data_IF_335660798118
#
_entry.id   IF_335660798118
#
_cell.length_a   1.000
_cell.length_b   1.000
_cell.length_c   1.000
_cell.angle_alpha   90.00
_cell.angle_beta   90.00
_cell.angle_gamma   90.00
#
_symmetry.space_group_name_H-M   'P 1'
#
loop_
_entity.id
_entity.type
_entity.pdbx_description
1 polymer ?
#
# COMPACT_ATOMS: atom_id res chain seq x y z
N UNK A 1 -71.37 72.82 1.95
CA UNK A 1 -70.44 72.02 0.95
C UNK A 1 -69.20 71.42 1.23
N UNK A 2 -68.58 70.64 2.66
CA UNK A 2 -68.07 69.90 3.03
C UNK A 2 -66.64 70.38 2.54
N UNK A 3 -65.90 70.09 3.93
CA UNK A 3 -65.13 68.98 4.69
C UNK A 3 -64.06 68.46 3.59
N UNK A 4 -62.99 68.08 4.04
CA UNK A 4 -62.74 67.53 5.36
C UNK A 4 -60.78 68.11 5.60
N UNK A 5 -60.56 68.25 6.81
CA UNK A 5 -58.79 67.99 6.85
C UNK A 5 -58.46 66.41 6.75
N UNK A 6 -57.61 65.64 6.67
CA UNK A 6 -56.97 65.57 7.98
C UNK A 6 -55.38 65.55 7.61
N UNK A 7 -54.44 65.63 9.21
CA UNK A 7 -53.73 65.15 9.79
C UNK A 7 -52.44 64.17 8.81
N UNK A 8 -51.23 64.44 8.90
CA UNK A 8 -50.22 63.61 8.49
C UNK A 8 -49.03 63.44 9.26
N UNK A 9 -48.75 62.25 10.32
CA UNK A 9 -48.54 62.30 11.42
C UNK A 9 -46.64 61.74 10.85
N UNK A 10 -45.46 62.60 11.47
CA UNK A 10 -44.68 62.38 10.88
C UNK A 10 -44.22 61.20 11.69
N UNK A 11 -43.81 60.24 10.89
CA UNK A 11 -43.83 58.91 11.37
C UNK A 11 -41.98 58.55 11.99
N UNK A 12 -41.90 58.59 13.43
CA UNK A 12 -41.34 58.15 13.63
C UNK A 12 -40.37 56.43 13.30
N UNK A 13 -40.79 55.86 12.41
CA UNK A 13 -40.47 54.76 12.49
C UNK A 13 -39.20 54.12 11.58
N UNK A 14 -38.48 53.14 12.51
CA UNK A 14 -37.33 52.72 11.36
C UNK A 14 -36.29 52.78 10.83
N UNK A 15 -35.56 53.51 11.65
CA UNK A 15 -34.09 53.21 11.80
C UNK A 15 -33.91 51.97 12.44
N UNK A 16 -34.24 51.11 12.06
CA UNK A 16 -33.63 49.43 11.35
C UNK A 16 -32.25 49.60 11.69
N UNK A 17 -31.89 49.39 12.85
CA UNK A 17 -30.49 49.17 13.27
C UNK A 17 -29.53 47.76 13.18
N UNK A 18 -30.11 47.48 11.91
CA UNK A 18 -29.31 45.84 11.71
C UNK A 18 -27.94 46.37 11.69
N UNK A 19 -27.33 45.77 13.08
CA UNK A 19 -26.58 45.92 13.45
C UNK A 19 -25.96 44.52 12.53
N UNK A 20 -24.92 44.56 11.08
CA UNK A 20 -24.07 43.68 10.07
C UNK A 20 -23.66 42.95 11.62
N UNK A 21 -24.43 41.61 11.46
CA UNK A 21 -23.85 40.74 11.75
C UNK A 21 -22.38 40.55 11.76
N UNK A 22 -21.06 40.53 12.81
CA UNK A 22 -19.37 40.30 12.36
C UNK A 22 -19.33 39.30 11.63
N UNK A 23 -18.36 40.05 10.80
CA UNK A 23 -17.89 39.12 9.63
C UNK A 23 -16.98 37.71 10.31
N UNK A 24 -17.54 36.88 9.33
CA UNK A 24 -17.28 35.11 9.82
C UNK A 24 -16.22 34.90 10.73
N UNK A 25 -14.99 35.56 10.27
CA UNK A 25 -13.77 35.63 10.94
C UNK A 25 -13.33 36.05 12.59
N UNK A 26 -14.30 37.22 12.75
CA UNK A 26 -14.13 37.92 13.84
C UNK A 26 -15.45 36.98 14.64
N UNK A 27 -16.59 35.97 14.33
CA UNK A 27 -17.18 35.13 15.00
C UNK A 27 -16.55 33.97 15.37
N UNK A 28 -15.30 33.59 13.95
CA UNK A 28 -14.83 32.46 14.58
C UNK A 28 -13.95 32.54 15.82
N UNK A 29 -13.01 33.94 15.43
CA UNK A 29 -12.03 34.36 16.56
C UNK A 29 -12.82 34.64 18.20
N UNK A 30 -14.02 35.28 17.87
CA UNK A 30 -14.37 35.10 19.25
C UNK A 30 -14.88 33.62 20.13
N UNK A 31 -15.58 32.26 19.33
CA UNK A 31 -15.47 31.36 19.84
C UNK A 31 -14.20 30.60 19.88
N UNK A 32 -12.97 30.95 18.76
CA UNK A 32 -11.49 30.19 19.73
C UNK A 32 -11.50 30.84 21.02
N UNK A 33 -11.38 32.03 21.28
CA UNK A 33 -11.01 32.94 22.66
C UNK A 33 -12.48 32.56 23.79
N UNK A 34 -13.41 32.59 23.36
CA UNK A 34 -14.57 31.76 24.36
C UNK A 34 -13.88 30.11 24.93
N UNK A 35 -13.70 29.60 23.54
CA UNK A 35 -13.02 28.38 24.20
C UNK A 35 -11.56 28.23 24.62
N UNK A 36 -10.82 29.32 24.94
CA UNK A 36 -9.72 29.48 25.33
C UNK A 36 -9.96 30.09 27.05
N UNK A 37 -10.79 30.78 27.14
CA UNK A 37 -11.08 31.07 28.36
C UNK A 37 -12.04 29.90 29.16
N UNK A 38 -12.69 29.09 28.13
CA UNK A 38 -13.39 28.46 29.12
C UNK A 38 -12.86 26.80 29.83
N UNK A 39 -11.76 26.81 28.95
CA UNK A 39 -10.57 25.74 29.40
C UNK A 39 -9.65 26.24 30.24
N UNK A 40 -10.00 27.62 30.73
CA UNK A 40 -8.81 28.55 31.64
C UNK A 40 -9.88 28.30 33.12
N UNK A 41 -11.29 28.26 33.17
CA UNK A 41 -12.53 28.02 34.22
C UNK A 41 -12.28 26.87 34.56
N UNK A 42 -11.84 25.98 33.79
CA UNK A 42 -11.86 24.18 34.94
C UNK A 42 -13.60 23.88 34.37
N UNK A 43 -14.37 24.40 33.87
CA UNK A 43 -15.44 23.55 33.65
C UNK A 43 -15.55 22.40 32.20
N UNK A 44 -15.43 21.50 32.23
CA UNK A 44 -15.16 20.27 31.59
C UNK A 44 -16.81 20.81 30.66
N UNK A 45 -17.87 20.87 31.31
CA UNK A 45 -18.87 20.85 30.16
C UNK A 45 -19.31 22.17 29.62
N UNK A 46 -19.02 23.47 29.80
CA UNK A 46 -18.26 24.27 29.13
C UNK A 46 -17.29 24.18 27.92
N UNK A 47 -16.71 23.52 28.36
CA UNK A 47 -15.07 23.80 27.30
C UNK A 47 -15.55 22.48 26.37
N UNK A 48 -16.22 21.58 26.41
CA UNK A 48 -17.33 20.72 25.28
C UNK A 48 -18.03 21.38 24.86
N UNK A 49 -18.79 22.53 25.17
CA UNK A 49 -19.71 23.32 24.06
C UNK A 49 -19.33 24.36 23.73
N UNK A 50 -17.86 24.66 24.17
CA UNK A 50 -17.21 25.84 23.20
C UNK A 50 -16.57 24.91 22.56
N UNK A 51 -16.30 23.74 22.28
CA UNK A 51 -15.39 23.46 21.22
C UNK A 51 -16.70 22.96 19.99
N UNK A 52 -17.41 22.44 20.52
CA UNK A 52 -18.83 22.47 19.86
C UNK A 52 -19.21 23.32 18.88
N UNK A 53 -19.14 24.31 19.35
CA UNK A 53 -19.93 26.06 19.08
C UNK A 53 -18.98 25.99 17.69
N UNK A 54 -17.02 26.00 17.75
CA UNK A 54 -16.56 26.37 16.91
C UNK A 54 -16.26 25.19 15.91
N UNK A 55 -16.82 23.99 15.90
CA UNK A 55 -17.11 22.63 15.02
C UNK A 55 -18.26 23.35 14.55
N UNK A 56 -19.27 23.30 15.05
CA UNK A 56 -21.15 23.81 14.58
C UNK A 56 -20.48 25.05 13.68
N UNK A 57 -19.63 26.26 13.93
CA UNK A 57 -19.41 27.10 12.79
C UNK A 57 -18.80 26.65 11.56
N UNK A 58 -17.55 25.99 12.07
CA UNK A 58 -16.83 25.98 10.30
C UNK A 58 -17.87 24.58 10.14
N UNK A 59 -18.55 24.03 10.39
CA UNK A 59 -19.98 23.20 9.36
C UNK A 59 -21.12 23.71 8.99
N UNK A 60 -21.20 24.94 9.50
CA UNK A 60 -22.08 25.43 8.48
C UNK A 60 -21.56 26.23 7.70
N UNK A 61 -20.38 26.41 7.63
CA UNK A 61 -19.84 27.28 6.25
C UNK A 61 -19.91 26.38 4.90
N UNK A 62 -20.00 25.08 5.33
CA UNK A 62 -19.40 23.91 4.35
C UNK A 62 -20.69 23.23 4.47
N UNK A 63 -22.49 23.75 5.18
CA UNK A 63 -23.49 22.78 4.90
C UNK A 63 -23.76 23.09 3.37
N UNK A 64 -24.07 22.16 2.54
CA UNK A 64 -24.62 22.15 1.19
C UNK A 64 -26.43 23.07 0.86
N UNK A 65 -26.69 23.14 1.95
CA UNK A 65 -27.88 24.56 2.58
C UNK A 65 -27.85 25.93 2.48
N UNK A 66 -26.60 26.27 2.09
CA UNK A 66 -26.15 27.67 1.96
C UNK A 66 -25.65 27.95 0.43
N UNK A 67 -26.93 29.26 -0.23
CA UNK A 67 -26.43 29.36 -1.10
C UNK A 67 -24.75 29.66 -1.82
N UNK A 68 -24.59 29.44 -2.79
CA UNK A 68 -23.01 29.62 -3.26
C UNK A 68 -21.63 29.73 -2.21
N UNK A 69 -21.35 28.33 -1.85
CA UNK A 69 -20.22 28.38 -1.20
C UNK A 69 -18.80 30.00 -1.08
N UNK A 70 -19.06 30.72 -0.01
CA UNK A 70 -17.96 31.90 -0.75
C UNK A 70 -16.81 31.40 -0.50
N UNK A 71 -15.41 30.67 -1.53
CA UNK A 71 -14.58 30.48 -1.26
C UNK A 71 -13.66 30.85 -0.53
N UNK A 72 -13.48 32.49 -0.94
CA UNK A 72 -13.16 33.21 0.40
C UNK A 72 -13.58 33.57 1.76
N UNK A 73 -14.14 33.12 2.30
CA UNK A 73 -14.97 32.78 3.62
C UNK A 73 -14.92 31.38 4.22
N UNK A 74 -14.64 30.67 3.06
CA UNK A 74 -13.90 29.23 3.88
C UNK A 74 -12.33 29.00 3.92
N UNK A 75 -11.74 29.78 3.26
CA UNK A 75 -10.08 29.85 3.46
C UNK A 75 -10.16 30.98 4.69
N UNK A 76 -10.66 32.14 4.78
CA UNK A 76 -10.23 32.30 5.77
C UNK A 76 -11.17 31.98 7.54
N UNK A 77 -11.54 31.42 7.54
CA UNK A 77 -11.60 30.24 7.97
C UNK A 77 -11.06 29.71 8.54
N UNK A 78 -10.52 28.61 7.76
CA UNK A 78 -9.41 28.10 7.72
C UNK A 78 -7.90 28.42 8.36
N UNK A 79 -7.51 29.39 7.54
CA UNK A 79 -6.55 30.76 8.22
C UNK A 79 -6.78 31.00 9.35
N UNK A 80 -7.82 31.60 9.90
CA UNK A 80 -7.73 31.89 11.48
C UNK A 80 -7.60 30.62 12.34
N UNK A 81 -8.32 29.28 11.79
CA UNK A 81 -7.92 28.22 12.45
C UNK A 81 -6.84 27.80 12.86
N UNK A 82 -5.72 27.81 11.39
CA UNK A 82 -4.16 27.65 11.80
C UNK A 82 -3.57 28.94 12.29
N UNK A 83 -3.93 30.25 12.19
CA UNK A 83 -3.23 30.88 12.52
C UNK A 83 -3.49 31.03 14.61
N UNK A 84 -4.90 30.44 14.26
CA UNK A 84 -4.73 30.39 16.30
C UNK A 84 -4.25 29.31 16.91
N UNK A 85 -4.25 27.73 16.29
CA UNK A 85 -3.60 26.61 16.55
C UNK A 85 -1.84 27.22 16.59
N UNK A 86 -1.20 27.76 15.65
CA UNK A 86 -0.14 28.17 15.49
C UNK A 86 0.67 29.35 16.33
N UNK A 87 -0.69 29.99 17.17
CA UNK A 87 -0.10 31.43 17.97
C UNK A 87 0.56 30.86 19.30
N UNK A 88 1.19 31.47 19.58
CA UNK A 88 2.61 31.32 20.99
C UNK A 88 1.61 31.43 22.50
N UNK A 89 -0.09 32.42 22.32
CA UNK A 89 -0.64 32.16 23.31
C UNK A 89 -1.62 31.07 23.43
N UNK A 90 -1.92 29.62 22.14
CA UNK A 90 -2.41 28.76 22.44
C UNK A 90 -2.19 28.01 23.41
N UNK A 91 -3.58 27.35 24.02
CA UNK A 91 -3.02 26.78 25.44
C UNK A 91 -3.10 25.41 25.01
N UNK A 92 -2.38 24.41 25.17
CA UNK A 92 -1.86 23.14 24.99
C UNK A 92 -3.29 22.32 25.00
N UNK A 93 -4.50 22.47 26.23
CA UNK A 93 -4.99 21.69 26.62
C UNK A 93 -6.75 21.98 25.43
N UNK A 94 -6.67 22.88 24.70
CA UNK A 94 -7.33 23.56 23.82
C UNK A 94 -7.28 22.84 22.90
N UNK A 95 -5.73 22.88 22.44
CA UNK A 95 -5.40 22.56 21.21
C UNK A 95 -5.72 20.78 21.35
N UNK A 96 -5.37 20.12 21.86
CA UNK A 96 -5.70 18.77 22.20
C UNK A 96 -7.03 18.46 22.26
N UNK A 97 -8.29 19.21 22.84
CA UNK A 97 -9.89 19.00 22.59
C UNK A 97 -10.03 19.75 21.04
N UNK A 98 -9.49 20.19 20.96
CA UNK A 98 -9.77 20.77 19.07
C UNK A 98 -9.45 19.45 18.06
N UNK A 99 -8.21 18.81 18.57
CA UNK A 99 -7.98 18.12 17.83
C UNK A 99 -8.16 16.46 17.31
N UNK A 100 -9.74 16.76 18.71
CA UNK A 100 -10.45 15.43 18.40
C UNK A 100 -11.29 15.84 17.35
N UNK A 101 -12.12 17.04 17.17
CA UNK A 101 -12.76 16.87 16.07
C UNK A 101 -12.84 17.83 14.84
N UNK A 102 -11.13 18.90 14.70
CA UNK A 102 -11.10 19.36 13.72
C UNK A 102 -10.53 18.22 12.42
N UNK A 103 -9.92 17.38 12.57
CA UNK A 103 -9.61 16.46 11.08
C UNK A 103 -11.29 16.18 10.55
N UNK A 104 -12.61 15.94 11.17
CA UNK A 104 -13.28 15.74 10.91
C UNK A 104 -14.15 16.41 9.59
N UNK A 105 -13.27 18.27 10.46
CA UNK A 105 -14.20 19.38 10.16
C UNK A 105 -13.61 19.74 9.09
N UNK A 106 -12.35 20.37 9.19
CA UNK A 106 -11.42 20.82 8.40
C UNK A 106 -11.41 19.93 6.77
N UNK A 107 -11.53 18.92 6.96
CA UNK A 107 -11.50 17.88 5.79
C UNK A 107 -12.93 18.32 4.48
N UNK A 108 -13.32 18.69 5.57
CA UNK A 108 -14.72 18.44 4.27
C UNK A 108 -14.40 19.84 3.35
N UNK A 109 -13.60 20.90 3.92
CA UNK A 109 -13.22 22.19 3.01
C UNK A 109 -12.09 21.78 1.77
N UNK A 110 -11.46 20.66 1.87
CA UNK A 110 -10.67 20.50 0.64
C UNK A 110 -11.56 20.01 -0.40
N UNK A 111 -12.50 20.11 -0.86
CA UNK A 111 -13.31 19.80 -1.97
C UNK A 111 -13.90 21.14 -2.55
N UNK A 112 -13.36 22.26 -1.60
CA UNK A 112 -14.21 23.74 -1.98
C UNK A 112 -12.89 24.22 -2.92
N UNK A 113 -11.63 24.20 -2.86
CA UNK A 113 -10.60 24.74 -3.61
C UNK A 113 -9.18 24.01 -2.71
N UNK A 114 -8.17 24.30 -4.41
CA UNK A 114 -7.11 23.54 -3.73
C UNK A 114 -5.95 24.60 -2.50
N UNK A 115 -6.56 25.83 -2.62
CA UNK A 115 -6.15 26.42 -1.29
C UNK A 115 -6.78 26.14 -0.06
N UNK A 116 -8.08 25.91 0.04
CA UNK A 116 -8.69 25.55 1.21
C UNK A 116 -7.56 24.09 1.07
N UNK A 117 -7.76 23.12 0.31
CA UNK A 117 -6.92 21.36 0.98
C UNK A 117 -5.23 21.88 1.31
N UNK A 118 -4.63 23.65 0.65
CA UNK A 118 -3.18 23.32 0.99
C UNK A 118 -3.36 24.04 3.01
N UNK A 119 -4.63 24.50 3.15
CA UNK A 119 -4.61 25.08 4.22
C UNK A 119 -4.94 23.95 5.48
N UNK A 120 -5.77 23.12 5.08
CA UNK A 120 -6.02 22.14 6.22
C UNK A 120 -5.03 20.96 6.04
N UNK A 121 -4.17 20.63 5.11
CA UNK A 121 -3.22 20.17 5.46
C UNK A 121 -2.12 20.68 5.96
N UNK A 122 -2.13 22.02 6.36
CA UNK A 122 -1.14 22.67 7.18
C UNK A 122 -1.80 22.90 8.57
N UNK A 123 -3.17 22.73 8.49
CA UNK A 123 -3.78 22.03 9.92
C UNK A 123 -3.67 21.19 10.72
N UNK A 124 -3.62 19.91 9.82
CA UNK A 124 -3.00 18.83 10.54
C UNK A 124 -1.69 18.59 10.61
N UNK A 125 -0.94 19.11 10.01
CA UNK A 125 0.78 18.90 9.97
C UNK A 125 1.09 19.26 11.04
N UNK A 126 0.36 20.28 11.70
CA UNK A 126 0.22 21.24 13.10
C UNK A 126 -0.14 20.67 14.22
N UNK A 127 -1.45 19.92 13.76
CA UNK A 127 -1.85 18.89 14.93
C UNK A 127 -0.39 17.62 14.95
N UNK A 128 -0.14 17.39 13.37
CA UNK A 128 0.93 16.63 14.31
C UNK A 128 2.45 16.53 15.34
N UNK A 129 2.74 17.91 14.64
CA UNK A 129 3.87 18.28 15.49
C UNK A 129 2.95 19.09 16.91
N UNK A 130 1.94 19.21 17.46
CA UNK A 130 1.84 19.44 18.41
C UNK A 130 1.03 18.66 19.50
N UNK A 131 0.14 17.70 19.56
CA UNK A 131 -0.35 16.58 19.74
C UNK A 131 0.40 15.09 20.00
N UNK A 132 -0.37 14.77 20.80
CA UNK A 132 0.23 13.21 20.70
C UNK A 132 0.22 12.14 19.77
N UNK A 133 0.77 11.73 19.70
CA UNK A 133 1.29 10.84 18.30
C UNK A 133 -0.28 9.36 18.01
N UNK A 134 0.01 9.18 19.54
CA UNK A 134 -0.65 7.92 19.82
C UNK A 134 -2.41 8.34 19.49
N UNK A 135 -2.59 9.44 20.17
CA UNK A 135 -4.22 9.83 20.18
C UNK A 135 -4.31 10.61 18.69
N UNK A 136 -3.62 11.27 17.86
CA UNK A 136 -3.78 11.67 17.04
C UNK A 136 -3.76 10.52 15.74
N UNK A 137 -3.17 9.77 15.90
CA UNK A 137 -2.84 8.49 15.32
C UNK A 137 -4.63 7.76 14.92
N UNK A 138 -5.37 7.30 16.07
CA UNK A 138 -6.58 7.16 16.36
C UNK A 138 -7.50 8.06 15.79
N UNK A 139 -7.02 9.33 16.29
CA UNK A 139 -8.45 10.20 15.61
C UNK A 139 -8.02 10.58 13.90
N UNK A 140 -7.36 10.08 13.69
CA UNK A 140 -7.04 10.26 12.15
C UNK A 140 -7.77 9.30 11.20
N UNK A 141 -7.94 7.71 11.85
CA UNK A 141 -8.25 6.74 11.63
C UNK A 141 -9.76 7.01 11.43
N UNK A 142 -10.13 7.46 12.71
CA UNK A 142 -11.61 7.76 13.49
C UNK A 142 -12.18 8.97 12.06
N UNK A 143 -11.77 9.83 11.76
CA UNK A 143 -11.91 11.03 11.18
C UNK A 143 -11.95 10.10 9.69
N UNK A 144 -11.24 9.26 9.01
CA UNK A 144 -11.65 8.73 8.04
C UNK A 144 -12.38 7.90 7.51
N UNK A 145 -12.70 6.92 8.77
CA UNK A 145 -13.80 6.21 9.12
C UNK A 145 -15.28 6.72 8.67
N UNK A 146 -15.02 8.25 9.54
CA UNK A 146 -16.23 9.06 9.13
C UNK A 146 -16.71 9.61 7.89
N UNK A 147 -15.59 9.69 7.23
CA UNK A 147 -16.02 10.26 6.12
C UNK A 147 -15.65 9.49 4.85
N UNK A 148 -15.60 8.09 4.95
CA UNK A 148 -15.86 6.78 3.88
C UNK A 148 -17.00 6.94 4.15
N UNK A 149 -18.27 7.20 4.92
CA UNK A 149 -19.28 7.50 5.18
C UNK A 149 -20.30 8.50 4.47
N UNK A 150 -19.45 9.26 4.12
CA UNK A 150 -20.10 10.99 3.69
C UNK A 150 -20.03 10.64 2.19
N UNK A 151 -18.79 10.70 1.96
CA UNK A 151 -18.01 10.03 0.34
C UNK A 151 -16.53 9.64 0.60
N UNK A 152 -16.49 8.68 -0.81
CA UNK A 152 -15.65 8.30 -0.91
C UNK A 152 -14.62 9.00 -1.99
N UNK A 153 -15.13 9.91 -2.57
CA UNK A 153 -13.54 11.15 -3.17
C UNK A 153 -12.60 10.97 -2.46
N UNK A 154 -11.57 10.13 -3.40
CA UNK A 154 -10.26 10.46 -3.09
C UNK A 154 -9.70 11.92 -2.17
N UNK A 155 -9.75 13.04 -2.61
CA UNK A 155 -9.73 14.11 -2.18
C UNK A 155 -9.69 14.47 -0.92
N UNK A 156 -10.96 13.65 -0.31
CA UNK A 156 -10.51 14.20 1.29
C UNK A 156 -10.10 13.03 1.88
N UNK A 157 -9.42 11.98 1.18
CA UNK A 157 -8.58 11.18 2.30
C UNK A 157 -7.11 11.86 2.20
N UNK A 158 -6.70 12.51 1.19
CA UNK A 158 -5.04 12.89 1.04
C UNK A 158 -4.30 13.50 2.16
N UNK A 159 -5.41 14.60 3.24
CA UNK A 159 -4.36 15.57 3.89
C UNK A 159 -4.36 14.33 5.43
N UNK A 160 -5.92 13.43 5.47
CA UNK A 160 -6.12 12.38 6.76
C UNK A 160 -4.88 11.47 6.66
N UNK A 161 -4.64 10.65 5.07
CA UNK A 161 -3.76 9.52 5.08
C UNK A 161 -2.24 10.23 4.68
N UNK A 162 -2.17 11.28 4.65
CA UNK A 162 -0.84 12.42 4.92
C UNK A 162 -0.69 12.65 6.29
N UNK A 163 -1.29 12.82 6.62
CA UNK A 163 -1.42 12.87 8.34
C UNK A 163 -0.92 11.34 8.89
N UNK A 164 -1.81 10.65 8.68
CA UNK A 164 -1.23 8.93 9.24
C UNK A 164 0.17 8.62 9.26
N UNK A 165 0.88 8.90 8.23
CA UNK A 165 2.04 9.25 7.17
C UNK A 165 2.94 9.49 8.22
N UNK A 166 2.53 10.92 8.60
CA UNK A 166 3.53 11.77 9.25
C UNK A 166 3.62 11.43 11.01
N UNK A 167 2.19 11.22 11.46
CA UNK A 167 2.38 10.15 12.54
C UNK A 167 2.92 9.42 12.74
N UNK A 168 2.91 8.38 11.98
CA UNK A 168 3.92 6.89 11.96
C UNK A 168 5.36 7.81 12.20
N UNK A 169 6.04 8.24 11.75
CA UNK A 169 7.26 9.03 11.74
C UNK A 169 7.84 9.53 13.51
N UNK A 170 6.66 10.00 14.25
CA UNK A 170 6.52 10.51 15.27
C UNK A 170 6.12 9.59 16.29
N UNK A 171 5.90 8.27 15.88
CA UNK A 171 5.48 7.62 17.04
C UNK A 171 6.92 6.93 17.78
N UNK A 172 7.15 6.56 19.39
CA UNK A 172 8.21 6.69 19.73
C UNK A 172 8.25 5.09 20.32
N UNK A 173 6.88 4.53 20.75
CA UNK A 173 7.02 3.29 21.35
C UNK A 173 5.75 2.64 21.19
N UNK A 174 5.52 1.26 20.65
CA UNK A 174 4.68 0.54 20.39
C UNK A 174 4.20 0.70 19.11
N UNK A 175 5.35 0.69 18.26
CA UNK A 175 5.16 0.99 16.63
C UNK A 175 5.00 -0.20 15.76
N UNK A 176 4.96 -1.36 16.37
CA UNK A 176 4.07 -2.17 15.77
C UNK A 176 2.31 -2.56 15.72
N UNK A 177 2.10 -2.16 17.24
CA UNK A 177 0.79 -2.06 17.99
C UNK A 177 0.31 -1.18 16.66
N UNK A 178 0.64 0.42 17.04
CA UNK A 178 0.48 1.26 16.67
C UNK A 178 -0.18 1.06 14.79
N UNK A 179 0.93 0.93 13.91
CA UNK A 179 0.40 0.45 12.56
C UNK A 179 -0.16 -0.61 12.55
N UNK A 180 -0.15 -1.90 13.74
CA UNK A 180 -1.53 -3.07 13.76
C UNK A 180 -2.88 -1.89 13.65
N UNK A 181 -3.26 -1.46 14.46
CA UNK A 181 -4.80 -0.75 15.26
C UNK A 181 -4.93 0.75 13.81
N UNK A 182 -3.80 1.13 12.80
CA UNK A 182 -4.29 1.97 12.01
C UNK A 182 -4.77 1.08 10.56
N UNK A 183 -3.85 0.18 10.26
CA UNK A 183 -3.31 -0.64 8.90
C UNK A 183 -4.82 -0.47 8.50
N UNK A 184 -6.56 -1.67 8.60
CA UNK A 184 -7.54 -1.41 8.80
C UNK A 184 -8.18 -0.29 7.82
N UNK A 185 -8.07 0.57 8.43
CA UNK A 185 -8.59 1.87 8.44
C UNK A 185 -8.22 2.42 6.74
N UNK A 186 -6.59 2.54 7.20
CA UNK A 186 -6.26 2.41 5.65
C UNK A 186 -6.32 2.20 5.20
N UNK A 187 -6.30 0.66 4.74
CA UNK A 187 -6.86 0.02 3.66
C UNK A 187 -8.30 -0.19 3.13
N UNK A 188 -9.34 0.17 4.03
CA UNK A 188 -10.97 0.30 3.94
C UNK A 188 -10.59 1.30 2.70
N UNK A 189 -10.18 2.61 3.37
CA UNK A 189 -9.87 4.17 2.40
C UNK A 189 -9.51 3.83 0.87
N UNK A 190 -8.03 3.04 1.00
CA UNK A 190 -8.06 2.97 -0.39
C UNK A 190 -8.98 1.71 -0.87
N UNK A 191 -9.61 1.10 -0.46
CA UNK A 191 -10.40 -0.01 -1.36
C UNK A 191 -11.73 0.76 -1.90
N UNK A 192 -12.31 1.65 -0.70
CA UNK A 192 -13.33 2.83 -1.05
C UNK A 192 -13.23 3.22 -2.02
N UNK A 193 -12.36 3.93 -2.20
CA UNK A 193 -11.74 4.75 -3.13
C UNK A 193 -11.84 4.36 -4.56
N UNK A 194 -11.11 3.14 -4.26
CA UNK A 194 -10.67 2.55 -5.71
C UNK A 194 -11.66 1.80 -6.45
N UNK A 195 -12.88 0.93 -5.17
CA UNK A 195 -13.92 0.68 -5.63
C UNK A 195 -15.03 1.22 -6.83
N UNK A 196 -14.94 2.73 -6.50
CA UNK A 196 -15.61 3.65 -7.63
C UNK A 196 -14.64 4.37 -8.75
N UNK A 197 -13.67 4.30 -8.62
CA UNK A 197 -12.73 4.62 -9.62
C UNK A 197 -13.83 4.92 -11.20
N UNK A 198 -13.31 6.29 -11.37
CA UNK A 198 -13.94 7.01 -12.15
C UNK A 198 -12.75 7.78 -12.95
N UNK A 199 -12.44 7.64 -14.37
CA UNK A 199 -11.70 8.11 -14.92
C UNK A 199 -11.31 9.71 -15.13
N UNK A 200 -12.57 10.07 -14.97
CA UNK A 200 -12.75 12.17 -15.14
C UNK A 200 -12.07 12.42 -13.60
N UNK A 201 -11.54 11.83 -12.59
CA UNK A 201 -11.16 12.78 -11.60
C UNK A 201 -9.52 11.69 -10.68
N UNK A 202 -9.05 11.51 -12.28
CA UNK A 202 -7.55 10.80 -12.38
C UNK A 202 -6.33 11.72 -11.45
N UNK A 203 -5.92 12.94 -11.42
CA UNK A 203 -5.01 13.53 -10.52
C UNK A 203 -5.62 13.49 -9.34
N UNK A 204 -6.87 13.28 -8.54
CA UNK A 204 -6.73 12.59 -7.41
C UNK A 204 -6.64 11.48 -7.31
N UNK A 205 -6.40 10.55 -7.85
CA UNK A 205 -5.94 9.62 -7.58
C UNK A 205 -4.74 9.13 -7.01
N UNK A 206 -4.43 9.49 -8.31
CA UNK A 206 -2.77 10.00 -8.04
C UNK A 206 -2.26 10.24 -6.76
N UNK A 207 -2.66 11.53 -6.26
CA UNK A 207 -2.41 12.03 -5.09
C UNK A 207 -2.84 10.99 -3.90
N UNK A 208 -3.90 10.42 -4.02
CA UNK A 208 -4.52 9.14 -2.79
C UNK A 208 -3.13 8.48 -2.62
N UNK A 209 -2.68 7.80 -3.71
CA UNK A 209 -1.97 6.41 -3.80
C UNK A 209 -0.23 6.98 -3.68
N UNK A 210 0.27 8.07 -4.19
CA UNK A 210 1.11 8.83 -3.67
C UNK A 210 1.03 9.00 -2.31
N UNK A 211 0.53 9.12 -1.57
CA UNK A 211 -0.12 9.15 -0.19
C UNK A 211 0.13 7.97 0.42
N UNK A 212 -0.12 7.24 0.01
CA UNK A 212 -0.29 5.67 0.50
C UNK A 212 0.91 5.07 0.72
N UNK A 213 1.84 5.65 -0.70
CA UNK A 213 3.20 4.80 -1.05
C UNK A 213 4.19 5.71 0.11
N UNK A 214 3.58 7.13 0.63
CA UNK A 214 4.31 7.72 1.69
C UNK A 214 3.99 6.84 3.11
N UNK A 215 2.50 6.53 3.33
CA UNK A 215 2.78 5.57 4.38
C UNK A 215 3.20 4.28 4.74
N UNK A 216 3.51 3.47 3.12
CA UNK A 216 4.89 2.19 3.34
C UNK A 216 6.12 3.23 3.33
N UNK A 217 6.62 3.77 2.90
CA UNK A 217 7.93 4.50 3.30
C UNK A 217 7.84 4.90 4.55
N UNK A 218 7.22 5.50 5.50
CA UNK A 218 6.62 5.48 6.98
C UNK A 218 7.00 4.15 7.50
N UNK A 219 6.40 3.61 7.37
CA UNK A 219 6.15 2.00 8.18
C UNK A 219 8.13 1.64 8.00
N UNK A 220 8.49 1.31 6.62
CA UNK A 220 9.58 1.35 6.56
C UNK A 220 10.34 1.81 7.24
N UNK A 221 10.48 3.13 7.71
CA UNK A 221 11.69 3.87 7.92
C UNK A 221 11.48 3.47 9.47
N UNK A 222 10.16 3.36 10.45
CA UNK A 222 9.84 2.80 11.65
C UNK A 222 10.66 1.26 11.73
N UNK A 223 10.34 0.67 10.63
CA UNK A 223 10.97 -0.80 10.90
C UNK A 223 12.45 -0.75 10.61
N UNK A 224 13.40 0.00 9.82
CA UNK A 224 14.44 0.40 9.93
C UNK A 224 14.66 0.61 11.18
N UNK A 225 14.35 1.53 12.34
CA UNK A 225 14.56 2.05 13.97
C UNK A 225 14.13 1.35 14.66
N UNK A 226 13.48 0.33 14.47
CA UNK A 226 12.99 -0.83 15.22
C UNK A 226 14.13 -1.91 15.13
N UNK A 227 14.95 -2.25 13.65
CA UNK A 227 16.12 -3.19 13.10
C UNK A 227 17.24 -2.57 14.03
N UNK A 228 17.14 -1.18 13.89
CA UNK A 228 18.89 -0.63 14.68
C UNK A 228 19.03 -0.93 16.33
N UNK A 229 17.31 -0.37 17.01
CA UNK A 229 17.73 -0.52 18.49
C UNK A 229 17.62 -1.93 18.41
N UNK A 230 16.61 -2.81 17.91
CA UNK A 230 16.84 -4.73 17.72
C UNK A 230 18.15 -5.27 17.86
N UNK A 231 18.79 -4.51 16.86
CA UNK A 231 20.10 -5.08 16.72
C UNK A 231 21.38 -4.44 18.20
N UNK A 232 21.04 -3.32 18.26
CA UNK A 232 21.65 -3.00 19.92
C UNK A 232 21.24 -3.78 20.53
N UNK A 233 19.63 -4.51 20.91
CA UNK A 233 19.60 -5.31 21.98
C UNK A 233 19.66 -6.70 21.91
N UNK A 234 19.49 -7.45 20.59
CA UNK A 234 19.88 -8.17 20.45
C UNK A 234 21.41 -8.71 20.60
N UNK A 235 22.34 -8.16 20.88
CA UNK A 235 23.67 -8.68 20.87
C UNK A 235 23.40 -8.42 22.56
N UNK A 236 22.57 -8.23 23.30
CA UNK A 236 22.31 -8.69 25.36
C UNK A 236 21.37 -9.50 24.63
N UNK A 237 20.69 -10.07 23.88
CA UNK A 237 19.27 -10.64 24.35
C UNK A 237 19.17 -12.17 23.44
N UNK A 238 20.45 -12.65 22.84
CA UNK A 238 20.89 -13.97 22.56
C UNK A 238 20.36 -14.68 23.31
N UNK A 239 19.50 -14.73 24.00
CA UNK A 239 18.81 -15.98 24.92
C UNK A 239 17.68 -16.56 24.96
N UNK A 240 16.78 -15.93 24.12
CA UNK A 240 15.27 -16.24 24.67
C UNK A 240 14.57 -15.90 23.02
N UNK A 241 13.29 -16.85 22.76
CA UNK A 241 12.82 -17.04 21.30
C UNK A 241 11.59 -16.25 21.15
N UNK A 242 11.44 -15.96 19.65
CA UNK A 242 10.34 -16.39 19.05
C UNK A 242 9.19 -15.03 19.04
N UNK A 243 9.45 -14.27 18.59
CA UNK A 243 8.22 -12.59 17.88
C UNK A 243 7.38 -13.38 16.77
N UNK A 244 6.10 -13.44 16.72
CA UNK A 244 5.56 -13.92 15.81
C UNK A 244 4.65 -12.63 15.29
N UNK A 245 4.62 -11.57 16.08
CA UNK A 245 3.58 -10.75 15.69
C UNK A 245 4.52 -9.81 14.69
N UNK A 246 5.83 -9.32 15.17
CA UNK A 246 6.42 -8.87 14.51
C UNK A 246 6.42 -9.08 12.94
N UNK A 247 6.46 -10.68 12.23
CA UNK A 247 6.19 -11.23 10.99
C UNK A 247 5.04 -10.84 10.23
N UNK A 248 3.90 -10.43 10.69
CA UNK A 248 2.49 -10.48 10.32
C UNK A 248 2.37 -8.82 9.89
N UNK A 249 3.43 -7.92 10.95
CA UNK A 249 2.91 -6.49 9.80
C UNK A 249 3.98 -6.25 9.17
N UNK A 250 5.41 -6.83 9.34
CA UNK A 250 6.22 -7.12 8.00
C UNK A 250 4.97 -7.59 6.59
N UNK A 251 4.57 -8.51 6.57
CA UNK A 251 4.00 -8.80 5.48
C UNK A 251 3.06 -8.23 5.12
N UNK A 252 2.57 -7.21 5.99
CA UNK A 252 1.26 -6.10 5.21
C UNK A 252 1.91 -4.84 4.21
N UNK A 253 3.48 -4.82 5.47
CA UNK A 253 4.07 -3.41 4.54
C UNK A 253 4.33 -3.73 3.28
N UNK A 254 4.65 -5.20 2.94
CA UNK A 254 4.99 -5.48 2.09
C UNK A 254 4.40 -5.39 0.74
N UNK A 255 2.93 -5.64 1.52
CA UNK A 255 2.17 -6.52 0.56
C UNK A 255 1.89 -5.09 -0.04
N UNK A 256 1.60 -3.96 0.67
CA UNK A 256 1.01 -2.34 0.08
C UNK A 256 2.16 -1.87 -1.20
N UNK A 257 3.51 -2.46 -0.57
CA UNK A 257 4.63 -1.91 -1.06
C UNK A 257 4.66 -3.05 -2.46
N UNK A 258 4.73 -3.97 -2.61
CA UNK A 258 4.57 -5.19 -3.73
C UNK A 258 3.08 -4.64 -4.42
N UNK A 259 1.80 -4.20 -3.84
CA UNK A 259 1.00 -3.50 -4.56
C UNK A 259 1.05 -1.81 -5.53
N UNK A 260 1.78 -1.39 -4.53
CA UNK A 260 2.09 0.17 -5.39
C UNK A 260 2.96 -0.26 -6.27
N UNK A 261 4.34 -0.77 -6.53
CA UNK A 261 5.22 -1.18 -7.82
C UNK A 261 4.27 -1.71 -8.25
N UNK A 262 3.06 -2.94 -8.10
CA UNK A 262 2.29 -3.51 -9.97
C UNK A 262 1.66 -2.16 -9.91
N UNK A 263 1.19 -1.75 -9.32
CA UNK A 263 0.51 -0.58 -9.83
C UNK A 263 0.73 0.60 -10.50
N UNK A 264 1.84 1.35 -10.03
CA UNK A 264 2.63 1.64 -11.09
C UNK A 264 3.41 1.32 -11.97
N UNK A 265 3.36 0.12 -12.25
CA UNK A 265 3.73 -0.68 -13.15
C UNK A 265 2.70 -0.45 -14.58
N UNK A 266 1.38 -1.10 -14.02
CA UNK A 266 0.06 -1.21 -14.83
C UNK A 266 -0.28 0.25 -15.11
N UNK A 267 -0.35 1.15 -14.56
CA UNK A 267 -0.61 2.68 -14.88
C UNK A 267 0.25 3.62 -15.86
N UNK A 268 -0.04 3.72 -17.00
CA UNK A 268 1.06 4.37 -18.12
C UNK A 268 0.92 5.55 -17.67
N UNK A 269 0.08 6.67 -16.81
CA UNK A 269 0.27 7.65 -16.54
C UNK A 269 0.71 7.94 -15.04
N UNK A 270 1.01 7.12 -13.94
CA UNK A 270 1.89 7.02 -13.18
C UNK A 270 3.14 6.08 -13.44
N UNK A 271 3.47 5.80 -14.19
CA UNK A 271 4.56 5.26 -15.03
C UNK A 271 5.16 6.42 -15.68
N UNK A 272 4.40 7.15 -16.73
CA UNK A 272 4.79 8.47 -17.17
C UNK A 272 4.89 9.73 -16.14
N UNK A 273 4.89 9.97 -15.14
CA UNK A 273 4.60 10.85 -13.65
C UNK A 273 5.85 10.41 -12.52
N UNK A 274 5.98 8.71 -12.72
CA UNK A 274 7.57 8.89 -12.54
C UNK A 274 8.69 8.42 -13.10
N UNK A 275 7.94 8.71 -14.98
CA UNK A 275 8.89 8.83 -15.74
C UNK A 275 10.13 8.16 -16.12
N UNK A 276 11.33 8.86 -15.82
CA UNK A 276 13.12 7.97 -15.59
C UNK A 276 12.95 7.43 -14.87
N UNK A 277 12.41 7.49 -13.36
CA UNK A 277 13.04 6.95 -12.56
C UNK A 277 12.34 5.22 -12.27
N UNK A 278 11.55 5.27 -12.82
CA UNK A 278 10.40 3.90 -13.02
C UNK A 278 11.82 2.93 -13.87
N UNK A 279 11.55 3.51 -14.80
CA UNK A 279 12.74 2.68 -15.58
C UNK A 279 14.10 2.48 -15.18
N UNK A 280 14.76 3.70 -14.54
CA UNK A 280 15.89 3.76 -13.64
C UNK A 280 16.23 2.50 -12.77
N UNK A 281 15.08 2.62 -11.82
CA UNK A 281 14.81 1.42 -10.51
C UNK A 281 15.01 0.40 -11.50
N UNK A 282 14.10 -0.22 -12.72
CA UNK A 282 13.46 -1.05 -13.28
C UNK A 282 15.08 -2.00 -13.77
N UNK A 283 15.61 -1.22 -14.52
CA UNK A 283 17.14 -1.03 -15.07
C UNK A 283 17.86 -1.64 -14.09
N UNK A 284 18.01 -0.85 -12.89
CA UNK A 284 18.82 -1.20 -11.79
C UNK A 284 18.52 -2.38 -11.23
N UNK A 285 17.27 -3.04 -10.96
CA UNK A 285 17.12 -4.60 -10.84
C UNK A 285 17.50 -5.59 -11.50
N UNK A 286 17.21 -4.80 -12.62
CA UNK A 286 17.59 -5.87 -14.33
C UNK A 286 19.44 -6.37 -14.04
N UNK A 287 19.96 -5.16 -13.44
CA UNK A 287 21.20 -5.32 -13.87
C UNK A 287 22.22 -5.92 -12.35
N UNK A 288 21.38 -6.07 -11.32
CA UNK A 288 21.71 -6.38 -10.22
C UNK A 288 20.66 -7.92 -9.60
N UNK A 289 21.50 -9.24 -9.76
CA UNK A 289 20.92 -10.20 -9.77
C UNK A 289 19.96 -10.63 -8.24
N UNK A 290 20.96 -9.54 -6.72
CA UNK A 290 20.44 -9.59 -5.33
C UNK A 290 19.12 -8.69 -5.42
N UNK A 291 19.40 -7.63 -5.82
CA UNK A 291 18.20 -6.65 -5.82
C UNK A 291 16.75 -7.48 -6.79
N UNK A 292 16.81 -8.34 -7.52
CA UNK A 292 16.31 -9.14 -8.83
C UNK A 292 15.60 -10.41 -7.18
N UNK A 293 16.61 -10.94 -6.97
CA UNK A 293 15.37 -12.01 -5.73
C UNK A 293 15.19 -11.15 -4.58
N UNK A 294 15.69 -10.07 -3.96
CA UNK A 294 14.40 -9.35 -3.18
C UNK A 294 13.34 -8.89 -4.09
N UNK A 295 13.19 -8.63 -4.79
CA UNK A 295 11.94 -7.92 -5.52
C UNK A 295 10.86 -9.20 -6.02
N UNK A 296 11.36 -10.90 -6.46
CA UNK A 296 10.86 -11.66 -6.41
C UNK A 296 10.46 -12.11 -5.41
N UNK A 297 10.96 -12.36 -4.00
CA UNK A 297 10.48 -12.71 -2.38
C UNK A 297 9.59 -11.46 -2.16
N UNK A 298 9.79 -10.30 -2.57
CA UNK A 298 8.67 -9.28 -1.89
C UNK A 298 7.42 -9.44 -2.73
N UNK A 299 7.06 -9.90 -3.85
CA UNK A 299 6.04 -10.52 -4.51
C UNK A 299 5.31 -11.42 -4.35
N UNK A 300 5.79 -12.77 -3.63
CA UNK A 300 5.52 -13.42 -2.94
C UNK A 300 4.12 -13.22 -2.32
N UNK A 301 4.07 -12.42 -1.66
CA UNK A 301 1.97 -12.72 -0.90
C UNK A 301 1.67 -12.27 -1.93
N UNK A 302 1.35 -11.63 -2.70
CA UNK A 302 0.47 -11.48 -4.02
C UNK A 302 0.42 -12.59 -4.69
N UNK A 303 1.13 -13.25 -5.02
CA UNK A 303 1.32 -14.83 -5.78
C UNK A 303 0.59 -15.39 -5.28
N UNK A 304 1.01 -15.70 -3.96
CA UNK A 304 0.53 -17.24 -2.95
C UNK A 304 -0.97 -16.65 -2.03
N UNK A 305 -1.44 -15.57 -2.10
CA UNK A 305 -2.71 -15.28 -1.82
C UNK A 305 -3.97 -15.35 -2.70
N UNK A 306 -5.08 -15.78 -2.06
CA UNK A 306 -6.49 -16.19 -2.52
C UNK A 306 -7.69 -15.06 -2.27
N UNK A 307 -6.77 -13.95 -2.09
CA UNK A 307 -7.61 -12.75 -1.97
C UNK A 307 -7.25 -11.87 -3.15
N UNK A 308 -6.64 -11.83 -3.85
CA UNK A 308 -6.36 -11.27 -5.33
C UNK A 308 -6.68 -11.56 -6.15
N UNK A 309 -7.52 -10.77 -7.21
CA UNK A 309 -8.11 -11.29 -8.12
C UNK A 309 -6.78 -12.04 -9.22
N UNK A 310 -7.30 -12.45 -10.43
CA UNK A 310 -6.08 -13.05 -11.77
C UNK A 310 -5.77 -11.91 -12.22
N UNK A 311 -6.23 -11.03 -12.27
CA UNK A 311 -5.59 -9.60 -12.91
C UNK A 311 -4.58 -9.01 -12.26
N UNK A 312 -4.38 -9.46 -11.47
CA UNK A 312 -3.32 -8.31 -10.55
C UNK A 312 -2.39 -9.78 -10.55
N UNK A 313 -2.75 -10.68 -10.40
CA UNK A 313 -1.45 -12.05 -10.46
C UNK A 313 -1.15 -12.11 -11.33
N UNK A 314 -1.75 -11.73 -12.80
CA UNK A 314 -0.98 -11.30 -13.83
C UNK A 314 -0.42 -10.77 -14.07
N UNK A 315 -0.32 -9.46 -13.65
CA UNK A 315 0.62 -8.45 -13.61
C UNK A 315 1.64 -8.58 -12.94
N UNK A 316 1.29 -9.22 -11.91
CA UNK A 316 2.74 -9.47 -10.77
C UNK A 316 3.89 -10.10 -11.79
N UNK A 317 3.08 -11.21 -12.51
CA UNK A 317 3.99 -12.06 -13.13
C UNK A 317 4.94 -10.98 -14.14
N UNK A 318 3.50 -10.61 -15.10
CA UNK A 318 4.40 -9.25 -16.07
C UNK A 318 5.34 -8.49 -15.49
N UNK A 319 5.58 -7.76 -14.28
CA UNK A 319 6.74 -7.45 -13.99
C UNK A 319 7.59 -8.38 -13.78
N UNK A 320 7.31 -9.56 -13.28
CA UNK A 320 8.36 -10.90 -12.86
C UNK A 320 9.37 -10.74 -14.03
N UNK A 321 8.60 -11.00 -15.33
CA UNK A 321 9.16 -11.24 -16.66
C UNK A 321 9.66 -10.05 -17.41
N UNK A 322 9.18 -8.81 -16.76
CA UNK A 322 10.28 -7.76 -17.10
C UNK A 322 11.45 -7.83 -16.29
N UNK A 323 11.76 -7.68 -14.89
CA UNK A 323 12.62 -8.02 -14.52
C UNK A 323 13.98 -8.60 -14.72
N UNK A 324 13.37 -10.06 -15.06
CA UNK A 324 14.23 -11.35 -15.56
C UNK A 324 14.53 -11.19 -17.33
N UNK A 325 14.39 -9.79 -18.46
CA UNK A 325 14.62 -9.45 -19.04
C UNK A 325 16.02 -9.02 -19.48
N UNK A 326 17.00 -8.78 -18.17
CA UNK A 326 18.12 -8.19 -18.76
C UNK A 326 18.89 -9.15 -18.06
N UNK A 327 18.99 -10.50 -18.12
CA UNK A 327 19.86 -11.24 -17.76
C UNK A 327 20.57 -11.45 -19.30
N UNK A 328 21.87 -10.50 -19.06
CA UNK A 328 23.01 -11.09 -20.18
C UNK A 328 24.06 -12.26 -18.92
N UNK A 329 23.83 -13.15 -19.39
CA UNK A 329 24.44 -15.00 -18.91
C UNK A 329 26.16 -14.76 -18.80
N UNK A 330 26.43 -13.53 -17.87
CA UNK A 330 28.14 -13.47 -17.67
C UNK A 330 27.91 -13.66 -16.95
N UNK A 331 28.77 -15.15 -15.79
CA UNK A 331 28.59 -15.28 -14.78
C UNK A 331 30.26 -14.60 -14.34
N UNK A 332 29.82 -13.15 -13.95
CA UNK A 332 30.96 -12.29 -13.21
C UNK A 332 31.37 -13.12 -11.74
N UNK A 333 32.25 -13.76 -11.80
CA UNK A 333 32.92 -14.32 -10.41
C UNK A 333 33.35 -12.96 -9.51
N UNK A 334 31.75 -12.00 -9.15
CA UNK A 334 32.28 -11.63 -8.08
C UNK A 334 31.01 -11.96 -7.00
N UNK A 335 31.93 -13.23 -6.09
CA UNK A 335 32.00 -13.68 -4.83
C UNK A 335 32.08 -12.89 -3.84
N UNK A 336 31.48 -11.58 -4.11
CA UNK A 336 31.05 -10.85 -2.95
C UNK A 336 29.47 -10.77 -2.55
N UNK A 337 29.07 -12.15 -1.90
CA UNK A 337 28.84 -12.36 -0.72
C UNK A 337 27.20 -11.56 -0.10
N UNK A 338 26.20 -12.09 -1.52
CA UNK A 338 25.01 -12.39 -0.49
C UNK A 338 24.49 -13.69 -0.31
N UNK A 339 24.46 -13.29 0.65
CA UNK A 339 23.90 -15.32 1.60
C UNK A 339 22.76 -15.76 0.64
N UNK A 340 23.09 -16.51 -0.27
CA UNK A 340 21.49 -16.68 -0.78
C UNK A 340 20.79 -18.08 -0.15
N UNK A 341 21.43 -18.32 0.72
CA UNK A 341 20.52 -18.78 2.01
C UNK A 341 19.50 -18.09 2.45
N UNK A 342 19.64 -16.58 2.32
CA UNK A 342 18.92 -15.79 3.39
C UNK A 342 17.53 -15.67 2.40
N UNK A 343 17.91 -15.44 1.25
CA UNK A 343 16.64 -15.37 0.43
C UNK A 343 16.25 -16.77 -0.41
N UNK A 344 17.20 -17.84 -0.25
CA UNK A 344 16.09 -18.92 -0.72
C UNK A 344 14.92 -19.83 -0.29
N UNK A 345 14.30 -19.40 0.95
CA UNK A 345 12.90 -19.60 1.27
C UNK A 345 12.02 -18.75 0.83
N UNK A 346 12.24 -17.69 0.44
CA UNK A 346 11.08 -16.71 0.03
C UNK A 346 11.31 -16.99 -1.40
N UNK A 347 12.04 -16.86 -2.46
CA UNK A 347 12.40 -17.70 -3.76
C UNK A 347 11.48 -19.00 -4.00
N UNK A 348 11.77 -19.57 -3.27
CA UNK A 348 10.98 -21.21 -2.84
C UNK A 348 9.55 -21.10 -2.97
N UNK A 349 9.51 -20.51 -2.05
CA UNK A 349 7.41 -19.83 -2.15
C UNK A 349 7.00 -19.69 -3.02
N UNK A 350 7.67 -18.13 -3.08
CA UNK A 350 7.45 -17.73 -4.73
C UNK A 350 7.50 -18.63 -6.09
N UNK A 351 8.22 -19.32 -6.25
CA UNK A 351 8.25 -20.58 -6.94
C UNK A 351 6.96 -21.90 -7.31
N UNK A 352 6.57 -21.76 -5.77
CA UNK A 352 5.29 -23.00 -5.77
C UNK A 352 4.34 -21.87 -5.99
N UNK A 353 3.84 -20.67 -5.58
CA UNK A 353 3.20 -19.37 -5.91
C UNK A 353 2.59 -19.38 -7.92
N UNK A 354 3.77 -19.55 -8.49
CA UNK A 354 3.65 -19.54 -9.55
C UNK A 354 3.00 -21.14 -10.19
N UNK A 355 4.09 -21.98 -9.81
CA UNK A 355 3.76 -23.26 -9.83
C UNK A 355 1.76 -23.14 -9.67
N UNK A 356 1.16 -22.84 -8.49
CA UNK A 356 -0.16 -22.78 -8.75
C UNK A 356 -0.99 -22.18 -9.57
N UNK A 357 -0.27 -21.15 -10.14
CA UNK A 357 -0.66 -19.85 -11.07
C UNK A 357 -1.11 -21.00 -12.21
N UNK A 358 0.36 -21.68 -12.68
CA UNK A 358 0.35 -22.73 -13.57
C UNK A 358 -0.63 -23.53 -13.75
N UNK A 359 -1.17 -23.88 -12.73
CA UNK A 359 -2.03 -25.13 -12.11
C UNK A 359 -3.62 -24.60 -12.48
N UNK A 360 -3.59 -22.96 -11.77
CA UNK A 360 -5.36 -23.07 -11.48
C UNK A 360 -5.98 -21.71 -12.46
N UNK A 361 -4.76 -21.08 -13.14
CA UNK A 361 -5.39 -19.75 -14.00
C UNK A 361 -6.16 -20.52 -14.82
N UNK A 362 -7.46 -20.15 -15.34
CA UNK A 362 -8.42 -20.51 -16.44
C UNK A 362 -7.87 -20.13 -17.79
N UNK A 363 -6.97 -19.00 -17.70
CA UNK A 363 -7.01 -18.01 -18.61
C UNK A 363 -5.23 -18.77 -19.23
N UNK A 364 -5.39 -19.42 -20.26
CA UNK A 364 -4.29 -20.31 -20.52
C UNK A 364 -2.57 -19.57 -21.40
N UNK A 365 -3.17 -17.93 -21.46
CA UNK A 365 -1.94 -17.05 -21.67
C UNK A 365 -1.38 -16.93 -20.50
N UNK A 366 -1.91 -16.76 -18.80
CA UNK A 366 -1.52 -16.36 -17.82
C UNK A 366 -0.70 -17.58 -17.70
N UNK A 367 -0.99 -19.14 -17.55
CA UNK A 367 -0.26 -20.22 -17.64
C UNK A 367 0.65 -20.01 -18.48
N UNK A 368 1.01 -19.62 -19.36
CA UNK A 368 2.41 -19.92 -20.38
C UNK A 368 2.78 -19.15 -19.65
N UNK A 369 2.61 -17.50 -19.41
CA UNK A 369 3.06 -16.51 -19.12
C UNK A 369 3.88 -16.50 -17.94
N UNK A 370 3.27 -17.49 -17.32
CA UNK A 370 3.91 -17.94 -15.63
C UNK A 370 5.45 -19.18 -15.61
N UNK A 371 4.45 -20.22 -17.02
CA UNK A 371 5.42 -20.70 -17.14
C UNK A 371 6.86 -20.33 -17.82
N UNK A 372 7.23 -19.30 -17.98
CA UNK A 372 8.15 -18.54 -19.31
C UNK A 372 8.75 -17.73 -18.15
N UNK A 373 8.13 -17.15 -17.07
CA UNK A 373 8.91 -16.55 -15.70
C UNK A 373 9.27 -18.00 -14.64
N UNK A 374 8.66 -18.82 -14.43
CA UNK A 374 9.04 -19.42 -13.87
C UNK A 374 10.74 -20.16 -13.78
N UNK A 375 10.76 -20.61 -15.55
CA UNK A 375 11.95 -20.30 -16.30
C UNK A 375 12.84 -19.97 -15.89
N UNK A 376 12.79 -18.70 -16.39
CA UNK A 376 13.55 -17.66 -16.23
C UNK A 376 14.59 -17.43 -15.13
N UNK A 377 13.47 -17.42 -13.61
CA UNK A 377 14.01 -17.40 -12.66
C UNK A 377 14.77 -18.64 -11.97
N UNK A 378 14.46 -19.61 -12.16
CA UNK A 378 15.21 -21.18 -12.07
C UNK A 378 16.28 -20.97 -12.68
N UNK A 379 16.81 -20.68 -14.15
CA UNK A 379 17.92 -20.29 -14.85
C UNK A 379 18.80 -19.29 -14.47
N UNK A 380 18.41 -17.94 -13.53
CA UNK A 380 18.76 -17.30 -12.81
C UNK A 380 19.48 -17.55 -11.32
N UNK A 381 19.02 -18.80 -11.12
CA UNK A 381 19.36 -19.54 -9.60
C UNK A 381 21.56 -19.73 -9.62
N UNK A 382 21.87 -19.93 -8.58
CA UNK A 382 23.34 -20.17 -8.86
C UNK A 382 23.36 -22.00 -9.36
N UNK A 383 23.99 -22.21 -9.86
CA UNK A 383 24.55 -23.67 -10.13
C UNK A 383 24.24 -24.35 -9.37
N UNK A 384 25.16 -24.05 -8.12
CA UNK A 384 25.00 -24.48 -7.34
C UNK A 384 24.07 -25.48 -6.05
N UNK A 385 22.81 -24.78 -6.33
CA UNK A 385 21.57 -24.41 -5.52
C UNK A 385 20.55 -25.32 -6.95
N UNK A 386 20.42 -24.69 -7.98
CA UNK A 386 19.33 -24.93 -9.20
C UNK A 386 18.78 -26.48 -9.21
N UNK A 387 19.13 -27.08 -8.56
CA UNK A 387 19.03 -28.69 -8.74
C UNK A 387 18.54 -29.28 -7.73
N UNK A 388 19.19 -28.48 -6.59
CA UNK A 388 18.58 -28.54 -5.51
C UNK A 388 17.09 -28.17 -5.16
N UNK A 389 16.76 -26.64 -5.38
CA UNK A 389 15.49 -25.57 -5.84
C UNK A 389 14.46 -26.95 -6.70
N UNK A 390 15.05 -27.26 -8.02
CA UNK A 390 14.08 -28.32 -8.62
C UNK A 390 13.98 -29.68 -7.91
N UNK A 391 14.26 -29.87 -7.61
CA UNK A 391 14.70 -31.55 -6.77
C UNK A 391 13.55 -31.22 -5.86
N UNK A 392 13.16 -29.85 -5.06
CA UNK A 392 12.03 -29.86 -3.90
C UNK A 392 11.14 -29.23 -4.37
N UNK A 393 11.11 -28.83 -5.52
CA UNK A 393 10.34 -28.44 -6.43
C UNK A 393 9.45 -29.77 -6.94
N UNK A 394 9.70 -30.40 -7.21
CA UNK A 394 8.93 -31.99 -7.70
C UNK A 394 8.53 -32.72 -6.68
N UNK A 395 8.89 -32.75 -5.71
CA UNK A 395 9.22 -33.79 -4.37
C UNK A 395 7.18 -33.20 -3.86
N UNK A 396 7.48 -31.71 -4.07
CA UNK A 396 6.12 -31.09 -3.20
C UNK A 396 5.18 -30.74 -3.96
N UNK A 397 5.05 -31.72 -5.54
CA UNK A 397 4.29 -31.30 -6.37
C UNK A 397 3.39 -32.37 -6.87
N UNK A 398 1.97 -32.22 -6.30
CA UNK A 398 0.60 -33.46 -6.04
C UNK A 398 0.17 -33.86 -7.38
N UNK A 399 1.01 -32.85 -8.62
CA UNK A 399 0.28 -32.77 -10.11
C UNK A 399 1.03 -33.60 -10.77
N UNK A 400 0.40 -35.03 -11.68
CA UNK A 400 1.81 -35.68 -12.48
C UNK A 400 2.12 -34.63 -13.28
N UNK A 401 1.19 -34.18 -14.06
CA UNK A 401 1.37 -32.88 -15.34
C UNK A 401 2.67 -32.16 -14.92
N UNK A 402 2.09 -31.55 -13.53
CA UNK A 402 3.48 -30.17 -13.31
C UNK A 402 4.72 -31.18 -12.80
N UNK A 403 4.48 -32.18 -12.40
CA UNK A 403 5.89 -33.58 -12.32
C UNK A 403 6.87 -33.46 -13.27
N UNK A 404 6.00 -33.52 -14.37
CA UNK A 404 6.64 -33.87 -16.07
C UNK A 404 7.24 -32.83 -16.52
N UNK A 405 6.57 -31.09 -16.27
CA UNK A 405 7.34 -29.98 -16.71
C UNK A 405 8.51 -30.10 -16.18
N UNK A 406 8.44 -29.91 -14.65
CA UNK A 406 9.82 -29.94 -14.08
C UNK A 406 10.94 -30.75 -14.31
N UNK A 407 10.38 -31.77 -14.61
CA UNK A 407 11.42 -33.06 -14.78
C UNK A 407 12.32 -32.92 -16.20
N UNK A 408 11.51 -32.01 -16.99
CA UNK A 408 11.80 -31.62 -18.31
C UNK A 408 12.49 -30.32 -18.15
N UNK A 409 12.08 -29.36 -17.44
CA UNK A 409 13.36 -28.18 -17.18
C UNK A 409 14.38 -28.80 -16.69
N UNK A 410 14.76 -29.63 -15.68
CA UNK A 410 15.38 -30.65 -14.87
C UNK A 410 16.81 -31.17 -16.13
N UNK A 411 15.91 -31.63 -17.15
CA UNK A 411 16.46 -31.73 -18.56
C UNK A 411 16.87 -31.07 -19.34
N UNK A 412 16.42 -29.82 -19.69
CA UNK A 412 17.03 -28.23 -20.14
C UNK A 412 18.46 -27.78 -19.50
N UNK A 413 18.37 -27.94 -17.98
CA UNK A 413 19.10 -27.28 -17.11
C UNK A 413 20.70 -28.53 -17.53
N UNK A 414 20.21 -29.51 -17.61
CA UNK A 414 21.52 -30.77 -17.52
C UNK A 414 22.13 -30.55 -19.26
N UNK A 415 21.37 -30.25 -19.96
CA UNK A 415 21.80 -29.78 -21.11
C UNK A 415 22.91 -28.84 -21.35
N UNK A 416 22.02 -27.52 -20.86
CA UNK A 416 22.62 -26.59 -20.83
C UNK A 416 23.80 -26.08 -20.01
N UNK A 417 24.30 -26.95 -19.45
CA UNK A 417 25.03 -27.07 -18.41
C UNK A 417 26.53 -28.03 -19.41
N UNK A 418 26.20 -28.50 -19.84
CA UNK A 418 26.73 -29.51 -20.67
C UNK A 418 27.51 -28.64 -21.85
N UNK A 419 26.80 -27.90 -22.06
CA UNK A 419 26.86 -27.22 -23.09
C UNK A 419 28.02 -25.88 -22.79
N UNK A 420 28.01 -25.70 -21.61
CA UNK A 420 29.06 -24.35 -21.31
C UNK A 420 30.42 -24.93 -20.95
N UNK A 421 30.27 -26.01 -21.08
CA UNK A 421 31.78 -26.47 -20.49
C UNK A 421 32.03 -26.96 -18.79
N UNK A 422 31.23 -26.30 -18.15
CA UNK A 422 31.17 -26.86 -17.07
C UNK A 422 30.71 -27.71 -16.20
N UNK A 423 31.13 -29.01 -16.97
CA UNK A 423 30.91 -30.05 -16.23
C UNK A 423 31.05 -30.18 -14.47
N UNK A 424 29.79 -29.58 -14.05
CA UNK A 424 29.92 -30.01 -12.30
C UNK A 424 29.54 -31.51 -12.49
N UNK A 425 30.43 -32.56 -11.91
CA UNK A 425 30.15 -34.18 -11.91
C UNK A 425 28.62 -34.27 -11.34
N UNK A 426 28.25 -33.73 -10.11
CA UNK A 426 26.86 -33.25 -9.49
C UNK A 426 25.66 -33.80 -10.21
N UNK A 427 25.38 -33.09 -11.38
CA UNK A 427 23.72 -33.04 -11.97
C UNK A 427 23.51 -34.18 -12.38
N UNK A 428 25.11 -35.27 -13.21
CA UNK A 428 24.37 -36.91 -13.30
C UNK A 428 24.49 -37.76 -12.36
N UNK A 429 25.03 -37.39 -11.51
CA UNK A 429 24.50 -38.50 -10.19
C UNK A 429 23.26 -37.99 -9.57
N UNK A 430 22.89 -36.59 -9.44
CA UNK A 430 21.84 -36.23 -9.11
C UNK A 430 20.34 -36.54 -9.81
N UNK A 431 20.35 -36.54 -10.96
CA UNK A 431 19.55 -37.08 -12.08
C UNK A 431 19.31 -38.54 -11.56
N UNK A 432 20.23 -39.15 -11.91
CA UNK A 432 19.69 -40.51 -11.18
C UNK A 432 19.07 -40.47 -9.83
N UNK A 433 19.07 -39.82 -9.31
CA UNK A 433 18.64 -39.85 -7.67
C UNK A 433 16.84 -39.33 -8.07
N UNK A 434 17.04 -38.66 -9.08
CA UNK A 434 15.75 -37.79 -8.99
C UNK A 434 14.63 -38.48 -9.84
N UNK A 435 15.41 -39.73 -10.68
CA UNK A 435 14.91 -40.70 -11.56
C UNK A 435 14.34 -41.66 -10.06
N UNK A 436 15.00 -42.06 -9.80
CA UNK A 436 14.87 -42.80 -8.45
C UNK A 436 13.58 -42.10 -7.47
N UNK A 437 13.39 -40.86 -7.52
CA UNK A 437 12.20 -40.75 -6.28
C UNK A 437 10.74 -40.60 -7.29
N UNK A 438 10.80 -39.86 -9.31
CA UNK A 438 9.78 -40.17 -9.38
C UNK A 438 8.95 -41.62 -9.97
N UNK A 439 10.31 -42.26 -10.58
CA UNK A 439 9.59 -43.31 -10.79
C UNK A 439 9.76 -44.54 -9.40
N UNK A 440 9.93 -44.29 -8.04
CA UNK A 440 9.29 -45.02 -7.29
C UNK A 440 8.22 -44.71 -6.54
N UNK A 441 6.92 -45.87 -6.97
CA UNK A 441 5.83 -45.58 -6.81
C UNK A 441 5.84 -45.38 -5.03
N UNK A 442 4.98 -44.62 -4.48
CA UNK A 442 4.75 -44.52 -2.79
C UNK A 442 4.40 -45.76 -1.64
N UNK A 443 3.98 -46.76 -2.57
CA UNK A 443 3.79 -48.26 -1.76
C UNK A 443 4.33 -49.19 -2.41
N UNK A 444 5.68 -49.19 -3.05
CA UNK A 444 6.66 -50.59 -3.92
C UNK A 444 5.39 -50.98 -4.73
N UNK A 445 4.75 -51.33 -5.58
CA UNK A 445 4.53 -51.27 -6.86
C UNK A 445 4.95 -50.88 -8.10
N UNK A 446 4.39 -51.40 -9.23
CA UNK A 446 4.44 -50.76 -10.48
C UNK A 446 3.95 -49.30 -10.60
N UNK A 447 4.58 -48.96 -11.23
CA UNK A 447 4.08 -46.85 -11.48
C UNK A 447 2.90 -46.95 -11.89
N UNK A 448 1.66 -46.49 -11.40
CA UNK A 448 0.70 -45.74 -12.03
C UNK A 448 0.74 -44.98 -13.35
N UNK A 449 0.44 -45.60 -14.15
CA UNK A 449 0.83 -45.24 -15.81
C UNK A 449 -0.90 -44.22 -15.77
N UNK A 450 -0.87 -42.99 -16.73
CA UNK A 450 -1.73 -42.52 -16.94
C UNK A 450 -2.44 -43.34 -17.28
N UNK A 451 -4.06 -43.49 -16.99
CA UNK A 451 -5.16 -43.65 -17.63
C UNK A 451 -6.02 -43.48 -18.77
N UNK A 452 -5.22 -42.81 -19.47
CA UNK A 452 -5.15 -42.15 -21.00
C UNK A 452 -4.13 -42.16 -21.76
N UNK A 453 -3.33 -43.74 -21.90
CA UNK A 453 -2.68 -43.90 -22.59
C UNK A 453 -3.11 -44.57 -24.03
N UNK A 454 -3.82 -43.59 -24.85
CA UNK A 454 -4.57 -44.51 -25.88
C UNK A 454 -3.31 -45.01 -26.66
N UNK A 455 -3.35 -46.04 -26.45
CA UNK A 455 -2.86 -47.48 -27.10
C UNK A 455 -2.51 -47.00 -28.82
N UNK A 456 -1.97 -46.18 -29.52
CA UNK A 456 -1.07 -46.31 -30.65
C UNK A 456 0.24 -45.21 -31.27
N UNK A 457 1.26 -45.52 -31.17
CA UNK A 457 2.08 -44.93 -32.08
C UNK A 457 3.38 -45.15 -31.46
N UNK A 458 3.82 -45.76 -31.05
CA UNK A 458 5.51 -46.00 -31.42
C UNK A 458 5.52 -46.47 -33.16
N UNK A 459 6.03 -45.10 -33.75
CA UNK A 459 6.26 -44.91 -34.94
C UNK A 459 7.00 -43.52 -35.01
N UNK A 460 8.42 -43.71 -35.11
CA UNK A 460 9.47 -42.66 -35.85
C UNK A 460 9.46 -41.45 -36.50
N UNK A 461 9.59 -40.26 -36.88
CA UNK A 461 10.10 -39.07 -37.50
C UNK A 461 9.03 -38.08 -37.37
N UNK A 462 10.15 -36.85 -37.04
CA UNK A 462 10.06 -35.25 -37.78
C UNK A 462 8.62 -34.63 -37.76
N UNK A 463 9.24 -33.58 -37.96
CA UNK A 463 8.62 -32.28 -38.31
C UNK A 463 7.13 -31.53 -37.37
N UNK A 464 7.18 -30.05 -37.23
CA UNK A 464 6.71 -29.51 -36.33
C UNK A 464 4.98 -29.50 -36.31
N UNK A 465 4.61 -29.24 -34.94
CA UNK A 465 3.35 -28.15 -35.09
C UNK A 465 2.98 -28.45 -33.39
N UNK A 466 3.41 -27.48 -32.90
CA UNK A 466 2.11 -27.87 -31.26
C UNK A 466 0.93 -27.24 -31.43
N UNK A 467 -0.13 -27.25 -31.87
CA UNK A 467 -1.55 -26.43 -31.57
C UNK A 467 -1.74 -27.36 -30.34
N UNK A 468 -2.33 -27.05 -28.80
CA UNK A 468 -3.29 -27.50 -27.61
C UNK A 468 -4.56 -27.39 -27.41
N UNK A 469 -5.49 -28.18 -27.84
CA UNK A 469 -7.04 -27.94 -27.45
C UNK A 469 -7.12 -27.77 -25.81
#
# INVERSE_FOLDING_TARGET
>A
MAAESPSGELNLGEIELQDPSPPPSLRLKAALDACSKSFESGDLGKSDEAVAAVVSFLDSIVDPGNAAIDDAVAQNALEEIHHYLSSASSNQTVVEALSLELPKVVVKFVALSDRCREIAESIIDHLVATCSPRDLLSILCEASDTQISVSKSPRYFIPLLGGISKVFLCIQRRHLEQVKAALPAILEVLYACSSEYDDEVKDNYQDLFSTAVGIGTSIQAICGKMFASAISSAIDEVSKEDDNDLLACFSLAVNGAALAVIWGYINNEVAKAAGDQLTAVLDKIRSNRSERWQVIGMLKPILSSIDYSWEIKYHCIDLLASIMDGTNTEEHNDDNDIDFSSVMPSLFTTLQAIQRIMISASDASIRKKAFATLRKIISDIPSSHRFDMLKVLITNSNSPSMIAILIDLVREEIVAERNQGTSSENWSSYALDLVGLVLKPPKGGPPSLPEDSDPSSSTTLADGEWLPR
#
